data_IF_066045161791
#
_entry.id   IF_066045161791
#
_cell.length_a   1.000
_cell.length_b   1.000
_cell.length_c   1.000
_cell.angle_alpha   90.00
_cell.angle_beta   90.00
_cell.angle_gamma   90.00
#
_symmetry.space_group_name_H-M   'P 1'
#
loop_
_entity.id
_entity.type
_entity.pdbx_description
1 polymer ?
#
# COMPACT_ATOMS: atom_id res chain seq x y z
N UNK A 1 7.00 -15.85 16.95
CA UNK A 1 7.05 -14.51 16.34
C UNK A 1 6.26 -14.46 15.11
N UNK A 2 6.22 -16.32 14.59
CA UNK A 2 5.56 -16.11 12.82
C UNK A 2 3.93 -15.90 13.54
N UNK A 3 3.08 -16.45 14.15
CA UNK A 3 2.03 -16.41 14.20
C UNK A 3 1.37 -14.70 14.44
N UNK A 4 2.19 -14.32 15.85
CA UNK A 4 2.02 -12.75 15.78
C UNK A 4 2.39 -11.83 14.86
N UNK A 5 3.20 -12.33 13.74
CA UNK A 5 3.33 -11.35 12.20
C UNK A 5 2.49 -11.56 11.60
N UNK A 6 1.42 -12.92 11.28
CA UNK A 6 0.09 -13.07 10.18
C UNK A 6 -0.99 -12.43 11.01
N UNK A 7 -1.16 -12.42 12.49
CA UNK A 7 -2.11 -12.11 13.16
C UNK A 7 -2.27 -10.27 12.65
N UNK A 8 -1.09 -9.41 13.16
CA UNK A 8 -1.03 -8.23 13.35
C UNK A 8 -1.14 -7.91 11.38
N UNK A 9 -0.32 -8.87 10.50
CA UNK A 9 -0.59 -8.27 9.59
C UNK A 9 -2.19 -8.50 9.00
N UNK A 10 -2.51 -9.92 8.87
CA UNK A 10 -3.76 -9.36 8.47
C UNK A 10 -4.73 -8.66 8.95
N UNK A 11 -4.32 -8.17 10.35
CA UNK A 11 -5.21 -6.86 11.15
C UNK A 11 -5.03 -5.79 10.41
N UNK A 12 -3.98 -5.54 10.27
CA UNK A 12 -3.57 -3.90 9.28
C UNK A 12 -4.07 -4.27 7.85
N UNK A 13 -4.00 -5.09 7.57
CA UNK A 13 -4.37 -5.24 5.93
C UNK A 13 -5.47 -4.96 6.27
N UNK A 14 -6.36 -5.69 6.66
CA UNK A 14 -8.27 -5.62 6.51
C UNK A 14 -8.68 -4.29 6.57
N UNK A 15 -8.19 -4.05 8.05
CA UNK A 15 -8.41 -2.95 8.92
C UNK A 15 -8.02 -1.45 7.82
N UNK A 16 -6.67 -1.51 7.17
CA UNK A 16 -6.05 -0.94 6.52
C UNK A 16 -6.77 -0.75 4.72
N UNK A 17 -7.92 -2.01 4.64
CA UNK A 17 -8.71 -1.57 3.44
C UNK A 17 -10.09 -0.70 3.96
N UNK A 18 -10.37 -0.99 5.00
CA UNK A 18 -11.47 -0.29 5.41
C UNK A 18 -11.17 0.76 5.71
N UNK A 19 -10.47 1.36 6.17
CA UNK A 19 -9.90 2.67 6.95
C UNK A 19 -8.92 2.91 5.01
N UNK A 20 -9.27 2.74 3.79
CA UNK A 20 -9.18 3.31 2.89
C UNK A 20 -10.33 4.05 2.09
N UNK A 21 -11.22 3.22 2.80
CA UNK A 21 -13.10 3.24 2.03
C UNK A 21 -13.11 5.00 2.67
N UNK A 22 -12.53 5.17 3.93
CA UNK A 22 -12.19 6.81 4.42
C UNK A 22 -11.19 7.48 4.05
N UNK A 23 -10.98 8.49 3.68
CA UNK A 23 -9.91 9.37 3.21
C UNK A 23 -8.95 9.01 4.48
N UNK A 24 -7.85 8.14 4.60
CA UNK A 24 -7.33 8.17 5.86
C UNK A 24 -6.03 6.89 5.67
N UNK A 25 -5.64 6.52 5.03
CA UNK A 25 -4.57 5.14 5.33
C UNK A 25 -4.54 4.24 4.56
N UNK A 26 -4.44 4.30 2.76
CA UNK A 26 -3.63 3.02 2.09
C UNK A 26 -2.30 2.67 2.71
N UNK A 27 -1.61 3.58 3.78
CA UNK A 27 -0.50 3.13 4.68
C UNK A 27 -0.42 1.78 5.34
N UNK A 28 -1.74 1.95 6.05
CA UNK A 28 -2.13 0.63 6.66
C UNK A 28 -2.41 -0.76 6.05
N UNK A 29 -2.71 -0.76 4.71
CA UNK A 29 -2.70 -1.73 3.74
C UNK A 29 -0.91 -1.94 3.21
N UNK A 30 -0.60 -1.04 3.24
CA UNK A 30 1.24 -1.23 2.59
C UNK A 30 1.56 -1.44 4.04
N UNK A 31 1.59 -1.22 5.54
CA UNK A 31 2.15 -1.93 6.14
C UNK A 31 1.71 -3.28 6.61
N UNK A 32 0.46 -3.63 6.41
CA UNK A 32 0.04 -5.08 6.98
C UNK A 32 0.30 -6.12 5.47
N UNK A 33 0.73 -5.49 4.32
CA UNK A 33 1.68 -6.65 3.14
C UNK A 33 2.53 -6.43 3.58
N UNK A 34 3.45 -5.36 4.10
CA UNK A 34 5.02 -5.83 4.22
C UNK A 34 5.31 -6.84 5.21
N UNK A 35 4.45 -7.14 6.45
CA UNK A 35 4.12 -7.96 7.09
C UNK A 35 3.74 -9.81 6.95
N UNK A 36 2.82 -9.29 5.80
CA UNK A 36 2.92 -10.16 5.13
C UNK A 36 3.59 -11.05 4.25
N UNK A 37 3.83 -10.37 3.64
CA UNK A 37 5.20 -10.82 2.54
C UNK A 37 7.01 -11.23 3.30
N UNK A 38 6.71 -11.25 4.34
CA UNK A 38 8.14 -12.28 4.94
C UNK A 38 7.65 -13.95 5.16
N UNK A 39 6.27 -13.88 5.16
CA UNK A 39 5.83 -15.46 5.38
C UNK A 39 5.33 -15.49 4.17
N UNK A 40 4.45 -15.26 3.19
CA UNK A 40 3.92 -15.15 2.26
C UNK A 40 4.55 -14.94 1.00
N UNK A 41 5.22 -15.54 -0.03
CA UNK A 41 5.46 -14.89 -1.47
C UNK A 41 4.37 -14.42 -2.36
N UNK A 42 2.71 -14.60 -2.19
CA UNK A 42 2.28 -14.02 -3.16
C UNK A 42 2.13 -12.63 -2.12
N UNK A 43 2.42 -12.39 -0.81
CA UNK A 43 1.95 -11.05 -0.70
C UNK A 43 2.99 -10.07 -0.97
N UNK A 44 4.30 -10.44 -1.33
CA UNK A 44 5.32 -9.69 -1.90
C UNK A 44 5.16 -9.45 -3.39
N UNK A 45 4.33 -10.05 -3.77
CA UNK A 45 4.04 -9.81 -5.22
C UNK A 45 2.64 -8.87 -5.39
N UNK A 46 1.42 -8.81 -4.35
CA UNK A 46 0.86 -7.65 -4.08
C UNK A 46 0.95 -6.60 -3.28
N UNK A 47 2.11 -6.32 -2.61
CA UNK A 47 2.90 -5.32 -2.37
C UNK A 47 3.83 -5.06 -2.92
N UNK A 48 4.77 -5.46 -4.48
CA UNK A 48 5.21 -4.49 -5.43
C UNK A 48 4.26 -4.32 -6.09
N UNK A 49 3.27 -4.93 -6.34
CA UNK A 49 2.62 -4.72 -7.25
C UNK A 49 1.76 -3.01 -7.28
N UNK A 50 1.34 -3.08 -5.43
CA UNK A 50 0.65 -1.75 -5.04
C UNK A 50 1.46 -0.36 -5.12
N UNK A 51 3.13 -0.56 -4.53
CA UNK A 51 4.03 0.46 -4.67
C UNK A 51 4.16 0.74 -5.85
N UNK A 52 4.39 -0.17 -6.87
CA UNK A 52 4.67 0.22 -8.54
C UNK A 52 3.59 1.33 -8.90
N UNK A 53 2.44 0.99 -8.22
CA UNK A 53 0.88 1.99 -8.99
C UNK A 53 1.20 3.20 -8.39
N UNK A 54 1.30 3.08 -6.82
CA UNK A 54 1.09 4.52 -6.41
C UNK A 54 2.74 5.16 -6.97
N UNK A 55 3.55 4.58 -7.25
CA UNK A 55 4.97 5.42 -7.80
C UNK A 55 4.31 6.23 -8.97
N UNK A 56 3.49 5.08 -9.95
CA UNK A 56 3.27 5.54 -11.53
C UNK A 56 1.93 6.84 -10.80
N UNK A 57 1.24 6.50 -10.17
CA UNK A 57 0.31 7.30 -9.47
C UNK A 57 0.40 8.98 -9.34
N UNK A 58 2.28 9.00 -8.58
CA UNK A 58 2.50 10.02 -7.95
C UNK A 58 2.83 10.61 -9.35
N UNK A 59 4.14 10.29 -10.01
CA UNK A 59 4.66 10.96 -11.18
C UNK A 59 3.72 11.06 -12.55
N UNK A 60 2.23 10.78 -12.45
CA UNK A 60 1.54 10.99 -13.27
C UNK A 60 0.99 12.78 -12.61
N UNK A 61 0.44 12.52 -11.30
CA UNK A 61 -0.22 13.76 -10.57
C UNK A 61 0.80 15.03 -10.92
N UNK A 62 2.49 14.70 -10.61
CA UNK A 62 3.32 15.42 -10.40
C UNK A 62 3.63 16.12 -12.00
N UNK A 63 3.30 15.60 -12.58
CA UNK A 63 3.40 15.92 -14.07
C UNK A 63 2.14 16.95 -14.65
N UNK A 64 1.25 16.36 -14.31
CA UNK A 64 -0.01 17.13 -15.05
C UNK A 64 0.10 18.50 -13.96
N UNK A 65 0.35 18.74 -12.45
CA UNK A 65 0.50 19.52 -11.93
C UNK A 65 1.89 20.65 -12.34
N UNK A 66 2.62 19.97 -12.76
CA UNK A 66 3.66 20.65 -13.30
C UNK A 66 3.54 21.32 -14.66
N UNK A 67 2.92 20.65 -15.62
CA UNK A 67 1.78 20.80 -17.02
C UNK A 67 1.10 22.25 -16.90
N UNK A 68 0.50 22.12 -15.52
CA UNK A 68 -0.63 23.04 -15.25
C UNK A 68 0.34 24.15 -14.62
N UNK A 69 1.44 24.63 -14.41
CA UNK A 69 2.41 25.50 -13.63
C UNK A 69 2.99 26.69 -14.67
N UNK A 70 3.22 25.54 -15.83
CA UNK A 70 4.49 26.00 -16.49
C UNK A 70 3.35 26.82 -17.89
N UNK A 71 2.44 26.82 -17.97
CA UNK A 71 1.26 27.01 -18.99
C UNK A 71 0.43 28.33 -18.02
#
# INVERSE_FOLDING_TARGET
MRILRLTLGAILFVGGIVLTLLPGSILFVIAGLVLLSYDWPRARSWLKYSQRTMTMSARKIDRFLLLRKLR
#
